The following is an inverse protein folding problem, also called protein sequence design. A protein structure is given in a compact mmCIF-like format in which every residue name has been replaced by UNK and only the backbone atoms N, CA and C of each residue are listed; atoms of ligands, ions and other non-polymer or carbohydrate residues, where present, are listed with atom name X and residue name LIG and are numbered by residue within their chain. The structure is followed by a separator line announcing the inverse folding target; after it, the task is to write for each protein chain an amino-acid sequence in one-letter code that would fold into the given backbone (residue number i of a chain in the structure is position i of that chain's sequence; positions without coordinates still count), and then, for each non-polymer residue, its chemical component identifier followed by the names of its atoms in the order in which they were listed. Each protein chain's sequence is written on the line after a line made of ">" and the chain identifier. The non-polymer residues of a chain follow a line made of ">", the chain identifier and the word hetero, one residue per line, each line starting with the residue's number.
data_IF_797775720644
#
_entry.id   IF_797775720644
#
_cell.length_a   1.000
_cell.length_b   1.000
_cell.length_c   1.000
_cell.angle_alpha   90.00
_cell.angle_beta   90.00
_cell.angle_gamma   90.00
#
_symmetry.space_group_name_H-M   'P 1'
#
loop_
_entity.id
_entity.type
_entity.pdbx_description
1 polymer ?
#
# COMPACT_ATOMS: atom_id res chain seq x y z
N UNK A 1 14.32 -15.46 8.97
CA UNK A 1 15.03 -14.96 8.75
C UNK A 1 15.95 -14.48 7.69
N UNK A 2 16.85 -15.01 8.12
CA UNK A 2 17.97 -15.67 6.64
C UNK A 2 18.03 -15.60 5.75
N UNK A 3 16.93 -16.90 5.39
CA UNK A 3 16.67 -17.48 4.10
C UNK A 3 15.35 -16.79 3.52
N UNK A 4 14.33 -15.91 4.11
CA UNK A 4 13.68 -15.13 3.62
C UNK A 4 14.58 -13.83 2.59
N UNK A 5 15.78 -13.32 3.67
CA UNK A 5 16.68 -12.58 2.71
C UNK A 5 17.38 -12.90 1.95
N UNK A 6 17.69 -14.19 2.10
CA UNK A 6 18.34 -14.42 0.73
C UNK A 6 17.01 -14.96 -0.52
N UNK A 7 16.56 -14.98 -0.56
CA UNK A 7 15.61 -15.61 -1.41
C UNK A 7 14.80 -14.33 -2.21
N UNK A 8 14.63 -13.15 -1.19
CA UNK A 8 14.74 -11.39 -1.83
C UNK A 8 15.76 -11.44 -2.67
N UNK A 9 16.83 -11.04 -2.08
CA UNK A 9 18.40 -10.87 -2.42
C UNK A 9 18.46 -11.11 -4.34
N UNK A 10 18.36 -12.74 -4.10
CA UNK A 10 18.11 -13.37 -5.30
C UNK A 10 17.36 -13.06 -6.40
N UNK A 11 16.03 -12.85 -5.74
CA UNK A 11 15.04 -12.02 -6.57
C UNK A 11 15.36 -11.04 -7.30
N UNK A 12 15.78 -10.32 -6.92
CA UNK A 12 15.60 -8.51 -7.24
C UNK A 12 16.99 -8.62 -8.18
N UNK A 13 18.11 -9.75 -7.89
CA UNK A 13 19.19 -9.36 -8.19
C UNK A 13 18.96 -10.39 -9.85
N UNK A 14 18.18 -11.28 -10.45
CA UNK A 14 17.92 -11.72 -11.27
C UNK A 14 17.16 -10.94 -12.07
N UNK A 15 16.39 -9.92 -11.56
CA UNK A 15 15.67 -8.81 -12.52
C UNK A 15 16.97 -7.76 -12.65
N UNK A 16 18.10 -7.55 -12.56
CA UNK A 16 19.13 -6.54 -12.65
C UNK A 16 18.91 -5.64 -11.75
N UNK A 17 18.02 -5.37 -10.66
CA UNK A 17 17.86 -4.29 -9.89
C UNK A 17 18.17 -3.92 -8.42
N UNK A 18 19.61 -5.12 -7.99
CA UNK A 18 20.23 -4.97 -7.08
C UNK A 18 21.05 -4.09 -7.07
N UNK A 19 21.14 -2.81 -6.32
CA UNK A 19 22.35 -1.96 -6.11
C UNK A 19 22.80 -2.43 -5.14
N UNK A 20 24.06 -1.75 -4.63
CA UNK A 20 24.84 -1.95 -3.88
C UNK A 20 24.41 -1.28 -2.54
N UNK A 21 24.02 0.09 -2.77
CA UNK A 21 22.81 0.66 -1.72
C UNK A 21 21.58 -0.34 -0.74
N UNK A 22 20.82 -0.74 -1.62
CA UNK A 22 19.61 -1.53 -1.51
C UNK A 22 19.99 -2.49 -0.41
N UNK A 23 21.36 -3.60 -1.68
CA UNK A 23 21.68 -4.93 -0.88
C UNK A 23 22.21 -4.81 0.52
N UNK A 24 23.09 -3.66 0.63
CA UNK A 24 23.39 -2.66 2.09
C UNK A 24 22.20 -2.87 3.07
N UNK A 25 20.92 -2.22 2.63
CA UNK A 25 19.82 -2.00 3.51
C UNK A 25 19.35 -3.66 3.55
N UNK A 26 19.23 -4.47 2.44
CA UNK A 26 18.42 -5.16 3.12
C UNK A 26 19.45 -6.58 4.17
N UNK A 27 21.03 -6.50 3.42
CA UNK A 27 21.53 -7.10 4.52
C UNK A 27 21.49 -6.56 6.42
N UNK A 28 21.40 -4.95 6.35
CA UNK A 28 21.08 -4.82 7.74
C UNK A 28 19.63 -4.70 8.48
N UNK A 29 18.97 -4.93 7.85
CA UNK A 29 17.73 -5.04 7.88
C UNK A 29 17.46 -6.41 8.98
N UNK A 30 16.95 -5.50 10.38
CA UNK A 30 16.04 -6.69 11.60
C UNK A 30 15.02 -6.88 11.90
N UNK A 31 14.12 -6.26 11.17
CA UNK A 31 12.76 -7.05 11.32
C UNK A 31 12.08 -7.84 9.72
N UNK A 32 11.42 -8.53 9.97
CA UNK A 32 10.64 -9.16 8.43
C UNK A 32 10.10 -7.98 8.12
N UNK A 33 9.38 -7.20 8.66
CA UNK A 33 8.30 -6.06 8.03
C UNK A 33 9.38 -5.54 7.00
N UNK A 34 10.75 -4.65 7.49
CA UNK A 34 11.46 -3.63 6.99
C UNK A 34 11.80 -4.52 5.65
N UNK A 35 12.16 -6.02 5.75
CA UNK A 35 12.56 -6.69 4.54
C UNK A 35 11.82 -7.04 3.65
N UNK A 36 10.09 -6.95 4.43
CA UNK A 36 9.21 -7.09 2.84
C UNK A 36 9.23 -5.66 2.54
N UNK A 37 8.66 -5.24 3.54
CA UNK A 37 8.70 -3.11 2.41
C UNK A 37 10.32 -3.15 1.74
N UNK A 38 11.39 -3.33 1.88
CA UNK A 38 12.22 -3.48 0.86
C UNK A 38 11.97 -3.85 -0.01
N UNK A 39 11.31 -4.85 0.11
CA UNK A 39 11.20 -5.97 -1.16
C UNK A 39 9.96 -5.79 -2.30
N UNK A 40 8.87 -4.88 -1.64
CA UNK A 40 7.57 -4.16 -2.67
C UNK A 40 7.74 -3.84 -3.81
N UNK A 41 8.89 -3.39 -4.41
CA UNK A 41 8.89 -2.48 -5.44
C UNK A 41 9.32 -3.55 -6.71
N UNK A 42 9.67 -5.01 -5.83
CA UNK A 42 10.46 -6.21 -6.58
C UNK A 42 9.59 -7.04 -6.44
N UNK A 43 8.70 -7.25 -6.47
CA UNK A 43 7.97 -7.98 -5.62
C UNK A 43 7.49 -8.88 -6.85
N UNK A 44 7.36 -9.85 -7.59
CA UNK A 44 6.36 -10.13 -8.47
C UNK A 44 4.53 -9.76 -8.61
N UNK A 45 4.21 -9.31 -9.46
CA UNK A 45 2.97 -8.71 -9.68
C UNK A 45 1.90 -9.38 -10.73
N UNK A 46 0.92 -9.56 -9.77
CA UNK A 46 0.14 -9.60 -11.52
C UNK A 46 0.20 -8.11 -12.24
N UNK A 47 -0.57 -8.38 -13.61
CA UNK A 47 -0.69 -6.59 -14.05
C UNK A 47 -1.30 -5.57 -13.27
N UNK A 48 -0.68 -5.01 -12.99
CA UNK A 48 -1.77 -3.48 -12.14
C UNK A 48 -1.84 -2.24 -13.09
N UNK A 49 -3.03 -1.91 -12.60
CA UNK A 49 -3.00 -0.47 -13.73
C UNK A 49 -1.97 0.55 -13.81
N UNK A 50 -0.83 0.31 -12.50
CA UNK A 50 0.31 1.34 -12.95
C UNK A 50 1.07 0.53 -14.30
N UNK A 51 1.10 -0.81 -13.70
CA UNK A 51 1.89 -1.84 -14.81
C UNK A 51 1.36 -1.67 -16.40
N UNK A 52 -0.19 -1.33 -16.74
CA UNK A 52 -0.43 -1.29 -17.60
C UNK A 52 -0.60 0.20 -18.40
N UNK A 53 -0.33 1.42 -17.61
CA UNK A 53 -0.36 3.00 -17.90
C UNK A 53 1.62 2.52 -17.83
N UNK A 54 2.77 2.28 -17.69
CA UNK A 54 3.60 2.02 -18.14
C UNK A 54 4.05 1.27 -19.30
N UNK A 55 3.20 0.59 -19.51
CA UNK A 55 3.16 -0.38 -20.88
C UNK A 55 2.25 0.41 -21.82
N UNK A 56 1.96 1.18 -21.70
CA UNK A 56 1.60 2.36 -22.71
C UNK A 56 1.83 3.71 -22.67
N UNK A 57 3.05 2.95 -21.93
CA UNK A 57 3.74 4.86 -22.22
C UNK A 57 3.82 5.91 -21.51
N UNK A 58 2.62 6.04 -20.51
CA UNK A 58 2.32 7.06 -19.09
C UNK A 58 2.96 7.42 -18.69
N UNK A 59 4.72 6.59 -18.12
CA UNK A 59 5.89 6.68 -17.15
C UNK A 59 6.17 8.20 -17.24
N UNK A 60 7.00 8.40 -18.52
CA UNK A 60 7.28 9.44 -18.90
C UNK A 60 6.23 10.78 -18.12
N UNK A 61 5.13 11.10 -18.61
CA UNK A 61 3.77 11.81 -17.73
C UNK A 61 4.18 11.69 -16.59
N UNK A 62 3.87 10.70 -15.65
CA UNK A 62 3.83 10.38 -14.06
C UNK A 62 5.18 11.44 -14.03
N UNK A 63 6.44 10.98 -14.41
CA UNK A 63 7.62 11.27 -13.96
C UNK A 63 7.46 13.07 -13.77
N UNK A 64 6.86 13.83 -14.80
CA UNK A 64 7.17 14.82 -15.38
C UNK A 64 6.13 15.59 -14.39
N UNK A 65 5.34 14.86 -14.30
CA UNK A 65 4.28 16.16 -13.08
C UNK A 65 4.35 16.32 -11.62
N UNK A 66 5.15 14.75 -11.18
CA UNK A 66 6.59 14.59 -10.09
C UNK A 66 7.43 15.53 -9.99
N UNK A 67 8.01 15.84 -10.80
CA UNK A 67 9.16 16.37 -10.62
C UNK A 67 9.19 18.20 -10.94
N UNK A 68 8.37 18.44 -11.55
CA UNK A 68 7.72 19.89 -11.81
C UNK A 68 6.25 19.98 -11.79
N UNK A 69 6.10 20.36 -10.22
CA UNK A 69 4.00 20.92 -10.03
C UNK A 69 3.81 21.84 -10.70
N UNK A 70 4.59 23.23 -11.00
CA UNK A 70 4.40 23.93 -11.89
C UNK A 70 3.35 24.02 -13.55
N UNK A 71 3.82 22.85 -13.85
CA UNK A 71 3.13 22.00 -15.39
C UNK A 71 1.42 21.97 -15.47
N UNK A 72 0.89 22.63 -16.18
CA UNK A 72 -0.48 22.51 -16.84
C UNK A 72 -0.64 21.03 -16.44
N UNK A 73 -1.35 20.23 -15.81
CA UNK A 73 -1.30 18.35 -16.46
C UNK A 73 -2.23 18.03 -17.48
N UNK A 74 -3.32 18.64 -17.56
CA UNK A 74 -4.10 18.47 -18.87
C UNK A 74 -3.45 18.76 -20.13
N UNK A 75 -2.53 20.11 -20.25
CA UNK A 75 -1.60 20.29 -21.49
C UNK A 75 -0.95 19.40 -21.80
N UNK A 76 0.19 18.82 -20.69
CA UNK A 76 1.14 18.05 -20.64
C UNK A 76 0.48 16.72 -21.29
N UNK A 77 -0.51 16.01 -20.45
CA UNK A 77 -1.42 14.95 -21.10
C UNK A 77 -1.65 14.25 -22.09
N UNK A 78 -2.42 15.87 -23.19
CA UNK A 78 -2.44 15.57 -24.18
C UNK A 78 -1.47 14.60 -24.78
N UNK A 79 -0.14 14.59 -24.86
CA UNK A 79 0.79 14.18 -25.65
C UNK A 79 0.32 12.62 -25.60
N UNK A 80 0.11 12.78 -24.39
CA UNK A 80 -0.37 10.82 -23.97
C UNK A 80 -1.28 10.38 -24.70
N UNK A 81 -2.33 11.01 -25.57
CA UNK A 81 -3.52 10.58 -25.49
C UNK A 81 -3.33 9.39 -26.83
N UNK A 82 -3.78 8.16 -26.68
CA UNK A 82 -3.14 6.79 -27.71
C UNK A 82 -4.19 5.82 -27.43
N UNK A 83 -4.90 5.87 -27.90
CA UNK A 83 -6.57 5.00 -28.16
C UNK A 83 -5.79 3.44 -28.61
N UNK A 84 -4.80 3.24 -29.33
CA UNK A 84 -4.44 2.16 -29.54
C UNK A 84 -3.17 1.60 -28.48
N UNK A 85 -3.21 2.11 -27.62
CA UNK A 85 -2.66 2.01 -26.53
C UNK A 85 -3.30 2.23 -25.32
N UNK A 86 -4.65 2.22 -25.20
CA UNK A 86 -6.08 1.70 -24.35
C UNK A 86 -6.09 3.66 -23.52
N UNK A 87 -5.17 4.36 -23.92
CA UNK A 87 -5.31 5.90 -23.32
C UNK A 87 -6.40 6.68 -24.45
N UNK A 88 -7.69 6.97 -24.31
CA UNK A 88 -8.55 7.17 -25.12
C UNK A 88 -8.79 8.78 -24.86
N UNK A 89 -8.64 9.06 -23.83
CA UNK A 89 -8.79 10.76 -23.66
C UNK A 89 -7.50 11.66 -22.60
N UNK A 90 -7.57 12.36 -22.41
CA UNK A 90 -6.27 13.24 -21.17
C UNK A 90 -6.83 12.97 -19.64
N UNK A 91 -7.66 12.69 -19.76
CA UNK A 91 -8.14 11.93 -18.41
C UNK A 91 -7.47 10.04 -18.39
N UNK A 92 -7.97 9.71 -19.13
CA UNK A 92 -7.14 8.75 -18.82
C UNK A 92 -5.72 8.59 -18.77
N UNK A 93 -4.89 9.04 -19.46
CA UNK A 93 -3.57 9.36 -19.43
C UNK A 93 -3.28 9.71 -17.92
N UNK A 94 -4.01 10.67 -17.36
CA UNK A 94 -3.74 11.13 -16.14
C UNK A 94 -3.97 10.45 -14.86
N UNK A 95 -5.13 9.82 -15.21
CA UNK A 95 -5.18 8.36 -14.34
C UNK A 95 -4.60 7.21 -14.40
N UNK A 96 -4.06 7.25 -15.39
CA UNK A 96 -2.60 6.07 -15.32
C UNK A 96 -1.53 6.62 -14.67
N UNK A 97 -1.40 7.81 -15.01
CA UNK A 97 0.20 8.91 -14.09
C UNK A 97 -0.17 8.75 -12.81
N UNK A 98 -1.51 8.92 -12.46
CA UNK A 98 -1.60 8.78 -10.91
C UNK A 98 -1.71 7.39 -10.35
N UNK A 99 -1.95 6.17 -11.45
CA UNK A 99 -1.88 5.07 -10.38
C UNK A 99 -0.23 4.27 -10.58
N UNK A 100 0.80 5.01 -11.34
CA UNK A 100 1.69 5.26 -11.44
C UNK A 100 2.65 5.63 -9.76
N UNK A 101 1.97 6.63 -9.94
CA UNK A 101 2.51 7.22 -8.41
C UNK A 101 2.04 6.78 -7.45
N UNK A 102 0.95 6.48 -7.18
CA UNK A 102 0.19 5.64 -6.30
C UNK A 102 1.09 4.65 -5.82
N UNK A 103 1.05 3.92 -7.05
CA UNK A 103 1.83 2.07 -6.82
C UNK A 103 3.38 2.38 -6.25
N UNK A 104 4.41 3.51 -6.60
CA UNK A 104 5.76 4.03 -6.19
C UNK A 104 5.27 4.75 -4.61
N UNK A 105 3.97 5.35 -4.61
CA UNK A 105 4.30 5.88 -3.14
C UNK A 105 4.07 5.06 -1.59
N UNK A 106 3.17 3.70 -2.48
CA UNK A 106 2.48 2.57 -1.36
C UNK A 106 3.51 1.85 -0.92
N UNK A 107 4.62 1.91 -2.14
CA UNK A 107 5.60 1.01 -1.80
C UNK A 107 7.00 0.96 -1.40
N UNK A 108 6.73 2.71 -1.05
CA UNK A 108 8.61 3.16 -0.62
C UNK A 108 8.93 2.75 1.11
N UNK A 109 9.36 1.89 1.50
CA UNK A 109 9.73 1.16 2.27
C UNK A 109 10.13 2.59 3.78
N UNK A 110 10.60 3.11 3.08
CA UNK A 110 10.71 4.84 4.53
C UNK A 110 9.73 4.87 4.75
N UNK A 111 8.84 5.62 3.49
CA UNK A 111 7.35 6.18 3.85
C UNK A 111 6.17 5.14 5.12
N UNK A 112 6.06 3.71 4.40
CA UNK A 112 5.67 2.96 4.76
C UNK A 112 6.41 2.48 6.70
N UNK A 113 7.40 2.33 7.20
CA UNK A 113 7.75 2.82 7.71
C UNK A 113 7.56 3.91 8.56
N UNK A 114 7.70 5.08 8.32
CA UNK A 114 7.25 6.57 8.86
C UNK A 114 5.77 6.05 9.13
N UNK A 115 4.89 5.92 8.38
CA UNK A 115 3.54 6.07 8.28
C UNK A 115 2.63 4.50 9.66
N UNK A 116 3.77 3.75 9.26
CA UNK A 116 3.44 2.36 10.92
C UNK A 116 4.18 3.05 12.00
N UNK A 117 5.16 3.81 12.01
CA UNK A 117 5.35 4.53 13.58
C UNK A 117 4.06 5.13 13.91
N UNK A 118 3.62 5.80 12.74
CA UNK A 118 2.93 7.59 13.41
C UNK A 118 1.61 6.44 13.60
N UNK A 119 0.88 5.73 13.18
CA UNK A 119 -0.25 4.62 12.97
C UNK A 119 -0.33 4.22 14.49
N UNK A 120 0.84 3.58 14.68
CA UNK A 120 0.67 2.86 15.80
C UNK A 120 1.00 3.77 16.89
N UNK A 121 1.43 5.21 16.95
CA UNK A 121 1.67 6.06 18.27
C UNK A 121 0.28 6.81 18.65
N UNK A 122 -0.71 7.42 17.07
CA UNK A 122 -1.67 7.75 17.19
C UNK A 122 -2.92 7.45 16.65
N UNK A 123 -2.73 6.17 16.01
CA UNK A 123 -4.40 5.55 15.80
C UNK A 123 -5.14 5.57 16.59
N UNK A 124 -6.34 5.37 16.65
CA UNK A 124 -7.63 5.02 17.46
C UNK A 124 -8.29 3.51 16.39
N UNK A 125 -8.03 2.44 17.60
CA UNK A 125 -9.00 1.28 17.23
C UNK A 125 -10.23 1.49 17.48
N UNK A 126 -11.43 1.10 16.22
CA UNK A 126 -12.55 1.77 16.22
C UNK A 126 -13.14 -0.17 15.90
N UNK A 127 -14.41 -0.32 16.42
CA UNK A 127 -15.73 -1.19 16.21
C UNK A 127 -16.71 -0.79 16.20
N UNK A 128 -17.20 -0.89 15.35
CA UNK A 128 -19.13 -0.63 14.84
C UNK A 128 -19.75 -1.69 14.28
N UNK A 129 -20.49 -2.09 14.96
CA UNK A 129 -21.72 -3.48 14.56
C UNK A 129 -22.38 -2.49 13.35
N UNK A 130 -22.49 -3.83 12.58
CA UNK A 130 -23.41 -3.81 11.31
C UNK A 130 -24.49 -4.20 11.56
N UNK A 131 -24.89 -3.08 10.69
CA UNK A 131 -26.67 -2.73 10.88
C UNK A 131 -27.44 -4.22 10.53
N UNK A 132 -28.45 -4.50 11.43
CA UNK A 132 -29.30 -5.96 11.59
C UNK A 132 -28.06 -6.95 12.17
N UNK A 133 -26.90 -6.63 12.37
CA UNK A 133 -26.07 -7.72 13.45
C UNK A 133 -26.24 -7.76 14.83
N UNK A 134 -26.99 -7.14 15.30
CA UNK A 134 -27.07 -7.10 16.86
C UNK A 134 -26.98 -8.00 17.64
N UNK A 135 -28.37 -8.82 17.14
CA UNK A 135 -28.87 -10.22 17.78
C UNK A 135 -27.92 -11.21 17.61
N UNK A 136 -27.78 -11.33 16.80
CA UNK A 136 -26.39 -12.11 15.90
C UNK A 136 -25.30 -11.97 16.88
N UNK A 137 -24.85 -10.70 17.13
CA UNK A 137 -23.36 -10.41 17.27
C UNK A 137 -23.63 -10.25 19.22
N UNK A 138 -24.91 -10.50 19.88
CA UNK A 138 -24.95 -10.49 21.41
C UNK A 138 -23.62 -10.62 22.35
N UNK A 139 -23.10 -11.66 22.19
CA UNK A 139 -21.85 -12.03 22.54
C UNK A 139 -21.02 -10.74 22.85
N UNK A 140 -20.64 -10.37 21.53
CA UNK A 140 -19.73 -9.27 21.51
C UNK A 140 -20.19 -7.57 21.55
N UNK A 141 -21.59 -7.21 22.42
CA UNK A 141 -22.24 -6.22 22.62
C UNK A 141 -21.24 -4.75 23.28
N UNK A 142 -20.37 -5.27 24.35
CA UNK A 142 -19.10 -4.44 24.61
C UNK A 142 -18.50 -3.81 23.67
N UNK A 143 -17.96 -4.31 21.82
CA UNK A 143 -17.81 -3.46 21.52
C UNK A 143 -18.46 -3.20 19.54
N UNK A 144 -20.03 -3.39 20.22
CA UNK A 144 -20.69 -2.48 19.03
C UNK A 144 -20.66 -0.77 18.41
N UNK A 145 -19.85 -0.08 19.11
CA UNK A 145 -19.63 1.25 19.35
C UNK A 145 -18.50 1.33 20.60
N UNK A 146 -17.35 0.90 20.18
CA UNK A 146 -15.84 0.71 21.15
C UNK A 146 -14.72 1.60 20.11
N UNK A 147 -14.30 2.25 21.01
CA UNK A 147 -13.06 3.00 20.32
C UNK A 147 -12.04 3.46 21.24
N UNK A 148 -10.37 2.67 21.18
CA UNK A 148 -9.22 3.24 22.16
C UNK A 148 -7.92 3.42 21.74
N UNK A 149 -7.59 3.97 21.76
CA UNK A 149 -5.89 4.10 21.36
C UNK A 149 -5.08 2.87 20.99
N UNK A 150 -4.63 2.74 19.68
CA UNK A 150 -4.04 1.45 19.65
C UNK A 150 -3.14 0.63 20.07
N UNK A 151 -2.12 1.82 20.43
CA UNK A 151 -0.80 1.35 21.21
C UNK A 151 -1.09 0.84 22.24
N UNK A 152 -2.16 0.90 23.05
CA UNK A 152 -2.61 0.86 24.47
C UNK A 152 -3.79 -0.36 24.23
N UNK A 153 -3.92 -0.83 23.53
CA UNK A 153 -5.03 -1.87 23.16
C UNK A 153 -4.66 -3.72 23.95
N UNK A 154 -5.35 -3.85 25.19
CA UNK A 154 -4.90 -5.58 25.59
C UNK A 154 -5.29 -6.40 24.73
N UNK A 155 -4.24 -7.06 24.55
CA UNK A 155 -4.80 -7.96 24.25
C UNK A 155 -5.84 -9.09 23.87
N UNK A 156 -6.50 -9.12 24.95
CA UNK A 156 -7.81 -9.65 25.22
C UNK A 156 -9.14 -9.01 24.37
N UNK A 157 -9.01 -7.67 24.37
CA UNK A 157 -9.76 -6.82 23.88
C UNK A 157 -9.60 -6.98 22.39
N UNK A 158 -8.17 -6.64 22.07
CA UNK A 158 -7.88 -6.75 20.48
C UNK A 158 -8.59 -8.44 19.76
N UNK A 159 -8.35 -9.53 20.78
CA UNK A 159 -9.05 -10.65 20.09
C UNK A 159 -10.22 -10.73 20.02
N UNK A 160 -11.18 -10.30 21.08
CA UNK A 160 -12.11 -10.22 20.96
C UNK A 160 -12.62 -9.49 19.73
N UNK A 161 -12.47 -8.42 19.86
CA UNK A 161 -12.80 -7.60 18.14
C UNK A 161 -12.57 -8.22 17.00
N UNK A 162 -11.30 -8.55 16.91
CA UNK A 162 -10.61 -9.53 15.71
C UNK A 162 -11.65 -10.66 15.18
N UNK A 163 -12.39 -11.63 16.63
CA UNK A 163 -13.63 -12.58 16.53
C UNK A 163 -14.77 -11.95 16.12
N UNK A 164 -15.18 -10.88 16.64
CA UNK A 164 -16.40 -10.99 16.13
C UNK A 164 -16.50 -9.93 14.64
N UNK A 165 -15.38 -9.39 14.22
CA UNK A 165 -15.35 -8.98 12.91
C UNK A 165 -14.98 -10.80 11.60
N UNK A 166 -14.50 -11.04 12.44
CA UNK A 166 -14.36 -12.73 11.36
C UNK A 166 -15.91 -13.25 11.36
N UNK A 167 -16.41 -13.11 12.27
CA UNK A 167 -18.10 -13.26 12.25
C UNK A 167 -18.89 -12.92 11.39
N UNK A 168 -18.44 -11.72 11.44
CA UNK A 168 -19.10 -10.68 10.45
C UNK A 168 -20.50 -9.70 10.72
N UNK A 169 -19.96 -9.61 12.66
CA UNK A 169 -20.84 -8.98 13.37
C UNK A 169 -20.73 -7.74 13.45
N UNK A 170 -19.32 -6.68 13.25
CA UNK A 170 -19.31 -5.81 13.42
C UNK A 170 -18.22 -5.17 12.65
N UNK A 171 -17.97 -4.33 12.09
CA UNK A 171 -16.62 -3.37 11.40
C UNK A 171 -15.69 -3.11 12.38
N UNK A 172 -14.12 -3.26 12.02
CA UNK A 172 -13.21 -3.28 12.80
C UNK A 172 -11.98 -2.28 11.86
N UNK A 173 -11.73 -1.05 12.68
CA UNK A 173 -10.97 -0.28 11.83
C UNK A 173 -10.02 0.57 12.28
#
# INVERSE_FOLDING_TARGET
>A
MDERRQTILKSIEEQGKLTDELKAKILSSESKTELEDLYLPYKPKRRTRGQIAIEAGLEPLADSLWNDPKQDPETLAANFVDAEKGVADTKAALDGARYILMERFSEDAELLAKLRQYLTAYATLESKVIDGKEEEGEKFRDYFAHSEPFNSVPSHRALAMFRGEMKGCYHFH
#
